data_IF_387684570173
#
_entry.id   IF_387684570173
#
_cell.length_a   1.000
_cell.length_b   1.000
_cell.length_c   1.000
_cell.angle_alpha   90.00
_cell.angle_beta   90.00
_cell.angle_gamma   90.00
#
_symmetry.space_group_name_H-M   'P 1'
#
loop_
_entity.id
_entity.type
_entity.pdbx_description
1 polymer ?
#
# COMPACT_ATOMS: atom_id res chain seq x y z
N UNK A 1 -7.89 -0.73 -1.17
CA UNK A 1 -8.77 0.55 -1.88
C UNK A 1 -9.93 0.08 -2.56
N UNK A 2 -10.69 1.28 -2.71
CA UNK A 2 -11.75 1.33 -3.53
C UNK A 2 -11.35 2.02 -4.81
N UNK A 3 -11.43 1.20 -6.19
CA UNK A 3 -10.90 2.36 -7.18
C UNK A 3 -11.69 3.44 -7.27
N UNK A 4 -11.69 4.81 -7.22
CA UNK A 4 -12.42 5.93 -7.99
C UNK A 4 -12.97 5.75 -8.80
N UNK A 5 -14.62 5.49 -8.76
CA UNK A 5 -15.48 5.35 -9.64
C UNK A 5 -16.15 6.49 -10.84
N UNK A 6 -16.23 6.15 -11.73
CA UNK A 6 -16.11 7.20 -13.05
C UNK A 6 -17.57 8.09 -12.38
N UNK A 7 -17.44 9.23 -12.43
CA UNK A 7 -19.05 10.05 -12.41
C UNK A 7 -19.88 10.37 -13.15
N UNK A 8 -19.85 9.84 -14.68
CA UNK A 8 -20.50 9.41 -15.59
C UNK A 8 -21.81 8.31 -14.69
N UNK A 9 -21.05 7.04 -14.41
CA UNK A 9 -22.02 6.01 -13.96
C UNK A 9 -22.51 5.99 -12.59
N UNK A 10 -22.00 7.57 -11.50
CA UNK A 10 -22.83 8.08 -10.33
C UNK A 10 -23.70 8.97 -10.42
N UNK A 11 -23.85 9.18 -12.24
CA UNK A 11 -24.77 10.31 -12.24
C UNK A 11 -26.24 9.48 -13.25
N UNK A 12 -25.61 8.16 -13.66
CA UNK A 12 -26.73 7.53 -14.43
C UNK A 12 -27.49 6.91 -13.08
N UNK A 13 -26.76 6.17 -12.29
CA UNK A 13 -27.19 5.38 -10.95
C UNK A 13 -27.64 6.35 -9.77
N UNK A 14 -28.60 6.72 -9.47
CA UNK A 14 -28.33 7.66 -8.33
C UNK A 14 -28.53 6.42 -7.22
N UNK A 15 -29.23 5.20 -7.31
CA UNK A 15 -29.45 4.49 -6.25
C UNK A 15 -27.77 4.34 -5.71
N UNK A 16 -27.22 3.74 -6.64
CA UNK A 16 -25.45 2.91 -6.93
C UNK A 16 -24.83 4.55 -6.46
N UNK A 17 -25.21 5.38 -6.72
CA UNK A 17 -24.21 6.39 -5.77
C UNK A 17 -24.74 6.71 -4.41
N UNK A 18 -25.93 6.56 -4.28
CA UNK A 18 -26.06 6.70 -2.63
C UNK A 18 -25.37 5.39 -1.56
N UNK A 19 -25.45 4.34 -2.45
CA UNK A 19 -24.66 3.31 -1.84
C UNK A 19 -23.13 3.20 -2.12
N UNK A 20 -22.32 3.96 -2.87
CA UNK A 20 -21.22 4.19 -3.30
C UNK A 20 -20.77 5.09 -2.12
N UNK A 21 -21.80 6.24 -1.86
CA UNK A 21 -21.30 7.28 -0.77
C UNK A 21 -21.26 6.75 0.14
N UNK A 22 -22.27 5.80 1.07
CA UNK A 22 -22.33 5.45 2.52
C UNK A 22 -21.43 4.37 2.55
N UNK A 23 -20.80 3.52 1.18
CA UNK A 23 -19.55 2.52 1.65
C UNK A 23 -18.37 3.31 2.05
N UNK A 24 -18.07 4.11 1.01
CA UNK A 24 -16.71 5.11 0.73
C UNK A 24 -16.62 5.88 2.32
N UNK A 25 -17.97 6.56 2.75
CA UNK A 25 -17.62 7.33 4.24
C UNK A 25 -17.99 7.11 5.96
N UNK A 26 -19.10 5.67 5.61
CA UNK A 26 -19.52 5.62 6.56
C UNK A 26 -18.49 4.17 7.31
N UNK A 27 -18.82 3.06 6.36
CA UNK A 27 -18.33 1.89 6.33
C UNK A 27 -16.83 1.77 5.90
N UNK A 28 -15.87 2.42 4.92
CA UNK A 28 -14.93 1.82 5.17
C UNK A 28 -13.97 2.82 5.02
N UNK A 29 -12.76 2.35 5.50
CA UNK A 29 -11.60 3.32 5.46
C UNK A 29 -11.09 3.36 4.35
N UNK A 30 -10.06 4.39 4.08
CA UNK A 30 -9.72 4.40 2.83
C UNK A 30 -8.75 3.64 2.09
N UNK A 31 -8.03 2.67 3.03
CA UNK A 31 -7.67 1.15 2.39
C UNK A 31 -8.37 0.19 1.91
N UNK A 32 -9.80 -0.19 2.15
CA UNK A 32 -10.57 -0.82 1.55
C UNK A 32 -10.91 -1.27 2.88
N UNK A 33 -10.24 -1.21 4.18
CA UNK A 33 -10.94 -2.17 5.16
C UNK A 33 -12.56 -1.79 5.85
N UNK A 34 -12.52 -2.43 6.68
CA UNK A 34 -13.92 -2.17 7.70
C UNK A 34 -14.06 -1.32 8.71
N UNK A 35 -14.83 0.03 8.75
CA UNK A 35 -14.95 0.39 10.18
C UNK A 35 -15.76 -0.53 11.50
N UNK A 36 -16.25 -1.32 11.14
CA UNK A 36 -17.92 -1.82 12.26
C UNK A 36 -16.38 -2.85 12.61
N UNK A 37 -15.21 -3.11 12.34
CA UNK A 37 -14.11 -4.52 12.84
C UNK A 37 -13.02 -3.57 13.59
N UNK A 38 -12.68 -2.63 13.63
CA UNK A 38 -11.89 -1.86 14.15
C UNK A 38 -11.54 -2.34 15.51
N UNK A 39 -12.25 -2.51 16.05
CA UNK A 39 -12.22 -3.12 17.84
C UNK A 39 -11.45 -4.85 17.97
N UNK A 40 -11.67 -5.30 16.84
CA UNK A 40 -11.66 -6.71 17.03
C UNK A 40 -10.16 -7.29 16.75
N UNK A 41 -9.89 -7.91 18.45
CA UNK A 41 -8.72 -8.39 18.36
C UNK A 41 -8.28 -9.19 17.48
N UNK A 42 -8.66 -10.07 16.76
CA UNK A 42 -8.19 -11.15 15.90
C UNK A 42 -7.55 -11.02 14.43
N UNK A 43 -8.59 -9.25 14.20
CA UNK A 43 -8.50 -8.17 13.21
C UNK A 43 -6.64 -7.60 13.61
N UNK A 44 -6.68 -7.20 15.07
CA UNK A 44 -5.39 -6.52 15.50
C UNK A 44 -4.32 -7.26 15.07
N UNK A 45 -4.58 -8.69 15.43
CA UNK A 45 -3.20 -9.09 15.32
C UNK A 45 -2.90 -9.47 14.03
N UNK A 46 -3.44 -9.79 13.40
CA UNK A 46 -2.88 -9.83 11.57
C UNK A 46 -3.01 -8.63 11.17
N UNK A 47 -3.53 -7.36 11.53
CA UNK A 47 -2.90 -6.28 11.08
C UNK A 47 -1.27 -5.73 11.94
N UNK A 48 -1.28 -6.50 13.11
CA UNK A 48 0.30 -5.80 13.86
C UNK A 48 1.10 -7.17 12.87
N UNK A 49 1.12 -8.04 12.74
CA UNK A 49 1.97 -9.27 11.90
C UNK A 49 2.20 -9.00 10.30
N UNK A 50 1.10 -8.34 9.83
CA UNK A 50 1.40 -7.84 8.21
C UNK A 50 2.40 -6.35 8.11
N UNK A 51 2.14 -5.63 9.55
CA UNK A 51 2.68 -4.72 9.26
C UNK A 51 4.41 -5.50 9.80
N UNK A 52 5.17 -6.06 10.54
CA UNK A 52 5.98 -6.95 10.72
C UNK A 52 6.80 -7.61 9.58
N UNK A 53 5.70 -7.94 8.90
CA UNK A 53 6.47 -8.59 7.18
C UNK A 53 6.66 -7.44 6.36
N UNK A 54 5.72 -6.91 6.64
CA UNK A 54 5.82 -5.88 5.35
C UNK A 54 7.37 -4.78 5.36
N UNK A 55 7.56 -4.46 7.16
CA UNK A 55 9.02 -4.07 7.93
C UNK A 55 9.87 -4.98 6.84
N UNK A 56 9.87 -6.25 7.85
CA UNK A 56 11.61 -6.92 7.01
C UNK A 56 11.40 -6.97 5.41
N UNK A 57 9.99 -7.13 4.59
CA UNK A 57 10.18 -6.98 3.31
C UNK A 57 11.08 -5.97 2.87
N UNK A 58 10.50 -4.64 3.16
CA UNK A 58 11.00 -3.09 2.48
C UNK A 58 12.29 -3.01 3.22
N UNK A 59 12.90 -3.43 4.16
CA UNK A 59 14.51 -3.66 4.59
C UNK A 59 15.51 -3.94 4.04
N UNK A 60 14.95 -5.80 3.54
CA UNK A 60 15.48 -6.61 2.69
C UNK A 60 15.67 -5.76 1.23
N UNK A 61 14.26 -5.14 0.68
CA UNK A 61 14.47 -4.65 -0.55
C UNK A 61 15.57 -3.26 -0.46
N UNK A 62 15.18 -2.39 0.44
CA UNK A 62 16.26 -1.26 0.19
C UNK A 62 17.51 -1.59 0.54
N UNK A 63 18.28 -2.93 1.57
CA UNK A 63 19.36 -3.00 1.45
C UNK A 63 19.93 -3.78 0.06
N UNK A 64 19.02 -4.21 -0.43
CA UNK A 64 19.32 -5.35 -1.96
C UNK A 64 19.73 -3.64 -2.84
N UNK A 65 19.13 -2.99 -2.97
CA UNK A 65 19.37 -2.02 -3.61
C UNK A 65 20.54 -0.71 -3.19
N UNK A 66 20.81 -0.82 -2.29
CA UNK A 66 21.97 0.22 -1.59
C UNK A 66 23.25 -1.22 -2.17
N UNK A 67 23.26 -2.45 -1.76
CA UNK A 67 24.03 -3.11 -2.08
C UNK A 67 24.60 -3.46 -3.68
N UNK A 68 23.46 -3.12 -4.45
CA UNK A 68 23.73 -3.44 -6.16
C UNK A 68 24.15 -2.20 -6.37
N UNK A 69 23.66 -0.98 -5.94
CA UNK A 69 24.27 0.30 -6.02
C UNK A 69 26.14 0.80 -5.90
N UNK A 70 26.43 0.28 -4.74
CA UNK A 70 27.60 -0.07 -4.22
C UNK A 70 28.31 -0.62 -5.07
N UNK A 71 28.20 -2.35 -5.62
CA UNK A 71 28.55 -3.16 -6.38
C UNK A 71 28.65 -2.52 -7.54
N UNK A 72 27.94 -1.45 -8.13
CA UNK A 72 28.09 -0.97 -9.89
C UNK A 72 28.79 0.42 -9.54
N UNK A 73 28.67 0.95 -8.23
CA UNK A 73 29.79 2.44 -7.92
C UNK A 73 31.25 1.95 -7.88
N UNK A 74 31.56 0.50 -7.77
CA UNK A 74 33.16 -0.13 -7.19
C UNK A 74 33.54 -0.05 -8.52
N UNK A 75 32.90 -0.33 -10.09
CA UNK A 75 33.20 -0.24 -11.36
C UNK A 75 33.39 1.02 -11.53
N UNK A 76 33.49 1.93 -11.56
CA UNK A 76 34.01 3.46 -12.25
C UNK A 76 35.48 3.79 -11.76
N UNK A 77 36.11 3.27 -10.71
CA UNK A 77 37.69 3.60 -10.44
C UNK A 77 38.24 2.66 -11.86
N UNK A 78 38.40 3.41 -12.75
CA UNK A 78 39.34 3.18 -13.76
C UNK A 78 40.52 3.12 -13.46
N UNK A 79 41.18 2.42 -13.38
CA UNK A 79 42.92 2.05 -13.47
C UNK A 79 42.99 2.96 -14.64
N UNK A 80 43.94 4.55 -14.43
CA UNK A 80 44.83 5.10 -15.37
C UNK A 80 46.00 4.59 -15.00
N UNK A 81 46.68 3.56 -15.53
CA UNK A 81 47.81 2.95 -15.52
C UNK A 81 48.52 3.62 -16.46
N UNK A 82 49.77 4.52 -16.26
CA UNK A 82 50.66 5.37 -16.78
C UNK A 82 51.58 4.90 -18.00
#
# INVERSE_FOLDING_TARGET
>A
MISPCDPAILSSNPQFKALHQQLTTAILNPDGSTRAHAADPSRRAVQADLKKYLARAVKARILTRIVAQVAAGDGNGGLDDE
#
